data_IF_884618733866
#
_entry.id   IF_884618733866
#
_cell.length_a   1.000
_cell.length_b   1.000
_cell.length_c   1.000
_cell.angle_alpha   90.00
_cell.angle_beta   90.00
_cell.angle_gamma   90.00
#
_symmetry.space_group_name_H-M   'P 1'
#
loop_
_entity.id
_entity.type
_entity.pdbx_description
1 polymer ?
#
# COMPACT_ATOMS: atom_id res chain seq x y z
N UNK A 1 23.88 -35.10 48.26
CA UNK A 1 24.16 -34.26 47.43
C UNK A 1 23.41 -33.60 46.82
N UNK A 2 22.35 -32.21 47.28
CA UNK A 2 21.79 -32.25 45.77
C UNK A 2 21.88 -30.66 45.30
N UNK A 3 21.52 -30.40 44.41
CA UNK A 3 20.54 -28.71 44.09
C UNK A 3 22.26 -28.82 43.09
N UNK A 4 22.38 -27.86 42.01
CA UNK A 4 21.24 -26.62 41.60
C UNK A 4 21.14 -26.67 40.33
N UNK A 5 19.98 -26.74 39.39
CA UNK A 5 19.16 -26.35 38.00
C UNK A 5 19.50 -24.93 37.82
N UNK A 6 20.12 -24.41 37.13
CA UNK A 6 20.30 -23.22 36.42
C UNK A 6 18.81 -23.18 35.49
N UNK A 7 17.96 -22.58 36.16
CA UNK A 7 17.04 -22.11 35.57
C UNK A 7 17.26 -20.86 34.70
N UNK A 8 17.69 -20.96 33.37
CA UNK A 8 17.78 -19.36 32.54
C UNK A 8 16.28 -19.19 31.92
N UNK A 9 15.26 -18.89 32.77
CA UNK A 9 14.56 -17.71 32.36
C UNK A 9 14.64 -16.49 32.58
N UNK A 10 14.67 -15.81 30.92
CA UNK A 10 14.54 -14.45 30.83
C UNK A 10 15.25 -14.68 28.99
N UNK A 11 13.95 -14.13 28.31
CA UNK A 11 14.47 -13.92 26.89
C UNK A 11 13.16 -13.88 26.14
N UNK A 12 12.30 -13.17 26.97
CA UNK A 12 10.76 -12.58 26.25
C UNK A 12 11.23 -11.25 25.39
N UNK A 13 12.26 -11.78 24.03
CA UNK A 13 12.20 -11.19 22.89
C UNK A 13 10.68 -10.76 22.74
N UNK A 14 10.27 -9.71 23.36
CA UNK A 14 9.47 -8.55 22.64
C UNK A 14 9.71 -8.75 21.13
N UNK A 15 9.64 -9.26 20.29
CA UNK A 15 9.47 -9.13 18.73
C UNK A 15 8.41 -7.74 18.46
N UNK A 16 8.96 -6.70 18.87
CA UNK A 16 8.45 -5.29 18.58
C UNK A 16 8.38 -5.51 16.86
N UNK A 17 7.15 -6.00 16.30
CA UNK A 17 6.86 -5.70 15.32
C UNK A 17 7.32 -4.40 14.67
N UNK A 18 8.29 -4.05 13.92
CA UNK A 18 8.72 -3.25 13.19
C UNK A 18 7.81 -2.45 12.82
N UNK A 19 7.38 -1.64 13.16
CA UNK A 19 6.23 -0.44 12.56
C UNK A 19 7.02 -0.01 11.03
N UNK A 20 6.06 -0.40 10.15
CA UNK A 20 6.12 -0.69 8.80
C UNK A 20 7.00 1.17 8.38
N UNK A 21 8.01 1.28 7.92
CA UNK A 21 8.28 2.61 7.38
C UNK A 21 7.71 3.04 6.15
N UNK A 22 8.07 4.72 6.00
CA UNK A 22 6.84 5.12 5.05
C UNK A 22 7.30 4.64 3.59
N UNK A 23 8.43 4.06 3.39
CA UNK A 23 9.13 3.28 1.80
C UNK A 23 8.27 2.15 1.64
N UNK A 24 8.17 0.94 2.67
CA UNK A 24 7.68 -0.13 3.10
C UNK A 24 5.78 0.43 2.31
N UNK A 25 5.03 0.64 3.83
CA UNK A 25 3.82 1.33 3.13
C UNK A 25 3.58 1.65 2.19
N UNK A 26 4.06 2.80 1.54
CA UNK A 26 3.99 2.96 0.27
C UNK A 26 4.14 2.37 -1.10
N UNK A 27 5.31 1.31 -1.09
CA UNK A 27 5.35 0.24 -1.86
C UNK A 27 4.10 -0.98 -1.61
N UNK A 28 3.20 -1.16 -0.27
CA UNK A 28 2.55 -1.71 -0.32
C UNK A 28 1.07 -1.52 -0.74
N UNK A 29 0.82 -0.16 -0.64
CA UNK A 29 -0.45 0.73 -1.40
C UNK A 29 0.11 0.57 -2.54
N UNK A 30 1.21 1.13 -3.84
CA UNK A 30 1.28 0.84 -4.71
C UNK A 30 0.74 -0.96 -5.12
N UNK A 31 0.90 -1.86 -4.60
CA UNK A 31 0.63 -3.49 -4.61
C UNK A 31 -0.52 -3.18 -4.22
N UNK A 32 -1.17 -2.75 -3.43
CA UNK A 32 -2.56 -2.52 -3.20
C UNK A 32 -3.73 -2.37 -4.44
N UNK A 33 -2.98 -1.12 -4.61
CA UNK A 33 -4.07 -0.09 -6.09
C UNK A 33 -4.02 -1.17 -7.29
N UNK A 34 -2.50 -1.30 -7.23
CA UNK A 34 -2.44 -2.60 -8.50
C UNK A 34 -3.17 -3.79 -8.49
N UNK A 35 -3.33 -4.48 -7.43
CA UNK A 35 -3.69 -5.48 -7.44
C UNK A 35 -5.30 -5.19 -7.76
N UNK A 36 -6.04 -4.44 -6.93
CA UNK A 36 -7.48 -3.90 -7.49
C UNK A 36 -7.88 -3.44 -8.64
N UNK A 37 -6.56 -3.11 -9.43
CA UNK A 37 -6.62 -2.61 -11.39
C UNK A 37 -6.53 -3.73 -12.26
N UNK A 38 -5.95 -4.80 -11.47
CA UNK A 38 -5.64 -6.15 -12.16
C UNK A 38 -7.35 -6.97 -12.37
N UNK A 39 -7.52 -7.00 -10.82
CA UNK A 39 -8.77 -7.74 -10.39
C UNK A 39 -9.74 -7.35 -11.29
N UNK A 40 -10.07 -6.15 -11.26
CA UNK A 40 -11.36 -5.87 -11.47
C UNK A 40 -11.43 -5.29 -13.23
N UNK A 41 -10.29 -5.15 -13.59
CA UNK A 41 -10.16 -4.98 -14.99
C UNK A 41 -10.62 -6.48 -15.70
N UNK A 42 -11.17 -7.07 -14.93
CA UNK A 42 -11.45 -8.32 -15.51
C UNK A 42 -12.89 -8.43 -15.44
N UNK A 43 -13.69 -7.66 -15.06
CA UNK A 43 -14.99 -7.26 -15.00
C UNK A 43 -15.57 -6.05 -15.98
N UNK A 44 -16.86 -5.86 -15.63
CA UNK A 44 -17.89 -4.71 -16.68
C UNK A 44 -17.84 -3.55 -15.79
N UNK A 45 -16.87 -3.75 -14.80
CA UNK A 45 -16.75 -2.33 -13.98
C UNK A 45 -16.01 -1.21 -14.80
N UNK A 46 -16.60 -0.03 -14.46
CA UNK A 46 -16.28 1.49 -15.62
C UNK A 46 -14.66 1.52 -14.94
N UNK A 47 -14.13 2.28 -15.14
CA UNK A 47 -12.74 3.01 -14.71
C UNK A 47 -12.91 3.55 -13.80
N UNK A 48 -13.57 4.81 -13.56
CA UNK A 48 -14.09 5.01 -12.29
C UNK A 48 -14.60 4.58 -10.91
N UNK A 49 -15.37 3.26 -11.15
CA UNK A 49 -15.76 2.27 -10.23
C UNK A 49 -14.56 1.31 -9.68
N UNK A 50 -14.12 1.09 -10.55
CA UNK A 50 -12.23 0.18 -10.04
C UNK A 50 -11.66 1.29 -9.93
N UNK A 51 -11.32 2.43 -9.86
CA UNK A 51 -10.58 3.49 -9.03
C UNK A 51 -11.08 3.93 -7.20
N UNK A 52 -12.69 3.93 -7.74
CA UNK A 52 -12.99 4.29 -5.92
C UNK A 52 -13.46 2.90 -5.31
N UNK A 53 -13.13 1.73 -5.64
CA UNK A 53 -13.03 0.55 -5.54
C UNK A 53 -11.82 0.31 -4.55
N UNK A 54 -10.78 0.19 -5.21
CA UNK A 54 -9.48 0.57 -5.27
C UNK A 54 -8.97 1.47 -4.11
N UNK A 55 -9.09 2.85 -4.03
CA UNK A 55 -9.08 3.94 -3.26
C UNK A 55 -9.91 3.49 -1.68
N UNK A 56 -10.76 3.02 -1.39
CA UNK A 56 -11.71 2.63 -0.75
C UNK A 56 -11.12 1.13 0.03
N UNK A 57 -10.46 0.16 -0.63
CA UNK A 57 -9.91 -1.57 -0.60
C UNK A 57 -8.45 -0.72 0.40
N UNK A 58 -7.43 0.46 -0.54
CA UNK A 58 -6.47 0.52 0.37
C UNK A 58 -6.65 1.79 1.11
N UNK A 59 -7.54 2.33 1.58
CA UNK A 59 -7.22 3.14 2.28
C UNK A 59 -6.73 3.06 4.09
N UNK A 60 -6.69 1.76 4.63
CA UNK A 60 -5.93 2.01 5.68
C UNK A 60 -4.65 1.88 5.87
N UNK A 61 -3.73 1.20 4.45
CA UNK A 61 -3.12 1.34 4.57
C UNK A 61 -1.85 3.35 3.96
N UNK A 62 -2.94 3.66 3.08
CA UNK A 62 -2.94 5.23 3.07
C UNK A 62 -2.45 6.02 4.09
N UNK A 63 -3.71 5.64 4.87
CA UNK A 63 -3.78 6.08 6.18
C UNK A 63 -2.99 6.20 7.16
N UNK A 64 -2.40 5.04 7.25
CA UNK A 64 -0.68 4.61 8.06
C UNK A 64 0.49 5.20 7.59
N UNK A 65 0.20 5.39 6.14
CA UNK A 65 1.48 5.91 5.13
C UNK A 65 1.60 7.71 5.99
N UNK A 66 -0.05 8.35 5.49
CA UNK A 66 0.33 9.90 6.00
C UNK A 66 0.29 9.97 7.31
N UNK A 67 0.01 9.17 8.15
CA UNK A 67 0.71 9.12 9.33
C UNK A 67 2.02 9.12 10.07
N UNK A 68 2.42 8.13 9.13
CA UNK A 68 4.17 8.32 9.52
C UNK A 68 4.67 9.31 8.59
N UNK A 69 4.25 10.04 7.29
CA UNK A 69 5.01 11.70 6.69
C UNK A 69 4.64 12.52 7.73
N UNK A 70 3.76 12.22 8.55
CA UNK A 70 3.46 13.61 9.09
C UNK A 70 4.11 13.53 10.29
N UNK A 71 4.78 12.42 10.81
CA UNK A 71 5.47 12.42 12.45
C UNK A 71 6.90 12.65 11.57
N UNK A 72 7.14 12.77 10.45
CA UNK A 72 8.19 11.97 10.62
C UNK A 72 9.01 13.68 9.03
N UNK A 73 7.96 14.30 8.55
CA UNK A 73 8.42 15.45 7.55
C UNK A 73 7.69 16.38 8.15
N UNK A 74 7.95 17.80 8.19
CA UNK A 74 7.28 18.92 8.39
C UNK A 74 6.03 19.72 7.89
N UNK A 75 5.05 19.65 8.62
CA UNK A 75 3.90 19.83 7.86
C UNK A 75 3.50 20.29 7.18
N UNK A 76 4.07 21.45 7.07
CA UNK A 76 3.88 22.28 5.31
C UNK A 76 4.82 21.27 3.82
N UNK A 77 5.47 20.75 4.38
CA UNK A 77 5.92 19.76 3.44
C UNK A 77 5.34 18.93 3.12
N UNK A 78 4.72 17.94 4.21
CA UNK A 78 3.97 16.50 4.15
C UNK A 78 2.40 16.91 3.24
N UNK A 79 2.27 18.03 4.01
CA UNK A 79 0.90 18.88 3.35
C UNK A 79 1.08 19.63 1.24
N UNK A 80 2.34 19.67 1.16
CA UNK A 80 2.33 19.97 -0.03
C UNK A 80 3.00 18.55 -1.28
N UNK A 81 3.62 17.65 -0.18
CA UNK A 81 3.76 16.30 -0.55
C UNK A 81 2.32 15.61 -1.08
N UNK A 82 1.30 15.41 -0.22
CA UNK A 82 0.11 15.04 -0.27
C UNK A 82 -0.92 15.48 -1.29
N UNK A 83 -0.81 16.82 -1.16
CA UNK A 83 -1.75 17.46 -2.23
C UNK A 83 -0.52 17.24 -3.72
N UNK A 84 0.17 17.44 -4.29
CA UNK A 84 0.99 16.79 -5.64
C UNK A 84 0.71 15.12 -5.51
N UNK A 85 0.75 13.94 -4.36
CA UNK A 85 0.44 12.83 -4.69
C UNK A 85 -1.21 12.84 -4.58
N UNK A 86 -2.33 13.57 -4.26
CA UNK A 86 -3.73 13.72 -4.39
C UNK A 86 -3.90 13.43 -6.38
N UNK A 87 -3.10 15.04 -6.27
CA UNK A 87 -3.70 15.52 -8.08
C UNK A 87 -3.11 14.41 -9.26
N UNK A 88 -2.06 13.06 -8.37
CA UNK A 88 -1.64 12.41 -9.52
C UNK A 88 -2.21 10.83 -9.12
N UNK A 89 -2.67 10.40 -8.31
CA UNK A 89 -2.90 9.36 -7.52
C UNK A 89 -4.17 9.21 -9.26
N UNK A 90 -5.28 9.29 -9.28
CA UNK A 90 -5.92 9.46 -10.03
C UNK A 90 -5.50 9.51 -11.56
N UNK A 91 -4.83 10.43 -12.20
CA UNK A 91 -4.18 10.00 -13.89
C UNK A 91 -3.48 8.93 -13.84
N UNK A 92 -2.91 8.63 -12.50
CA UNK A 92 -1.57 7.43 -12.69
C UNK A 92 -2.31 6.03 -12.92
N UNK A 93 -3.32 5.88 -11.88
CA UNK A 93 -3.83 5.11 -12.06
C UNK A 93 -5.14 4.79 -13.29
N UNK A 94 -5.47 5.79 -13.89
CA UNK A 94 -5.87 5.38 -14.87
C UNK A 94 -5.36 5.07 -16.11
N UNK A 95 -4.48 5.47 -15.92
CA UNK A 95 -2.83 4.90 -17.11
C UNK A 95 -2.75 3.89 -17.13
N UNK A 96 -2.62 2.89 -15.64
CA UNK A 96 -1.99 1.66 -15.53
C UNK A 96 -3.65 0.85 -16.07
N UNK A 97 -4.38 1.47 -15.56
CA UNK A 97 -5.76 0.47 -16.18
C UNK A 97 -5.59 0.20 -17.64
N UNK A 98 -5.72 1.56 -18.15
CA UNK A 98 -5.40 1.57 -19.95
C UNK A 98 -4.31 0.44 -20.22
N UNK A 99 -3.42 0.23 -19.75
CA UNK A 99 -1.82 -0.72 -20.18
C UNK A 99 -2.29 -1.69 -19.52
N UNK A 100 -3.24 -2.08 -18.24
CA UNK A 100 -3.61 -3.28 -18.71
C UNK A 100 -4.28 -4.05 -19.23
N UNK A 101 -5.48 -3.07 -19.73
CA UNK A 101 -7.06 -3.71 -20.65
C UNK A 101 -5.44 -3.86 -22.35
N UNK A 102 -4.62 -2.74 -22.69
CA UNK A 102 -4.12 -3.47 -23.57
C UNK A 102 -3.13 -4.18 -23.66
N UNK A 103 -2.63 -4.81 -22.74
CA UNK A 103 -1.79 -5.85 -22.86
C UNK A 103 -2.78 -7.02 -22.95
N UNK A 104 -3.71 -6.82 -22.28
CA UNK A 104 -4.67 -8.34 -22.29
C UNK A 104 -5.41 -8.37 -23.74
N UNK A 105 -5.95 -7.48 -24.52
CA UNK A 105 -5.96 -7.55 -25.29
C UNK A 105 -4.59 -7.94 -26.78
N UNK A 106 -3.90 -7.67 -26.63
CA UNK A 106 -2.57 -8.25 -27.58
C UNK A 106 -2.29 -9.32 -27.19
N UNK A 107 -2.96 -10.02 -25.55
CA UNK A 107 -2.48 -12.10 -25.18
C UNK A 107 -4.16 -12.48 -26.15
N UNK A 108 -5.16 -11.99 -25.90
CA UNK A 108 -6.15 -12.30 -26.39
C UNK A 108 -5.99 -12.55 -28.10
N UNK A 109 -5.83 -11.72 -28.63
CA UNK A 109 -5.64 -12.07 -29.99
C UNK A 109 -4.34 -12.57 -30.88
N UNK A 110 -3.97 -13.33 -29.87
CA UNK A 110 -2.36 -14.44 -30.31
C UNK A 110 -3.67 -15.83 -29.83
#
# INVERSE_FOLDING_TARGET
>A
MAVAILGLVAGMASAQSPQADAPTLAQALDRCMATYAVRLTRTDAADESIYASAVEGCKPIETELRAIVRRDVPPAQADAAFRQWDEQAKPNFMALLKRIRADRAARSGQ
#
